data_IF_437714901855
#
_entry.id   IF_437714901855
#
_cell.length_a   1.000
_cell.length_b   1.000
_cell.length_c   1.000
_cell.angle_alpha   90.00
_cell.angle_beta   90.00
_cell.angle_gamma   90.00
#
_symmetry.space_group_name_H-M   'P 1'
#
loop_
_entity.id
_entity.type
_entity.pdbx_description
1 polymer ?
#
# COMPACT_ATOMS: atom_id res chain seq x y z
N UNK A 1 0.99 -34.55 2.96
CA UNK A 1 1.06 -32.95 3.42
C UNK A 1 0.67 -33.43 4.50
N UNK A 2 0.69 -32.71 5.64
CA UNK A 2 0.85 -32.39 7.36
C UNK A 2 -0.34 -30.87 7.16
N UNK A 3 -1.19 -30.54 7.41
CA UNK A 3 -1.81 -29.12 7.58
C UNK A 3 -1.37 -28.02 8.04
N UNK A 4 -0.44 -27.98 8.51
CA UNK A 4 1.16 -27.10 9.02
C UNK A 4 1.95 -26.51 7.86
N UNK A 5 2.00 -27.84 6.83
CA UNK A 5 2.71 -27.30 5.06
C UNK A 5 1.62 -26.44 4.36
N UNK A 6 0.32 -26.62 3.89
CA UNK A 6 0.00 -25.61 3.56
C UNK A 6 -0.18 -24.56 3.15
N UNK A 7 -0.35 -23.78 4.94
CA UNK A 7 -0.46 -22.80 5.25
C UNK A 7 0.90 -21.79 5.51
N UNK A 8 1.75 -22.77 5.55
CA UNK A 8 3.57 -22.62 5.74
C UNK A 8 3.82 -21.63 4.32
N UNK A 9 3.28 -22.93 2.87
CA UNK A 9 3.64 -22.48 1.37
C UNK A 9 2.69 -20.97 1.13
N UNK A 10 1.13 -21.25 1.27
CA UNK A 10 0.34 -19.98 1.35
C UNK A 10 1.09 -18.97 1.88
N UNK A 11 1.17 -18.65 3.07
CA UNK A 11 2.90 -17.51 3.40
C UNK A 11 3.58 -17.36 2.99
N UNK A 12 4.47 -18.38 2.46
CA UNK A 12 5.37 -18.15 1.45
C UNK A 12 4.92 -17.16 0.01
N UNK A 13 3.74 -17.65 -0.28
CA UNK A 13 3.63 -17.47 -1.29
C UNK A 13 3.06 -15.61 -1.39
N UNK A 14 2.19 -15.23 -0.41
CA UNK A 14 1.92 -14.08 -0.01
C UNK A 14 2.93 -13.10 -0.02
N UNK A 15 3.75 -14.02 0.80
CA UNK A 15 5.08 -13.38 1.57
C UNK A 15 5.91 -12.72 0.13
N UNK A 16 5.80 -13.83 -1.04
CA UNK A 16 6.34 -12.81 -2.36
C UNK A 16 5.77 -11.99 -3.03
N UNK A 17 4.79 -11.41 -2.43
CA UNK A 17 3.98 -10.40 -3.20
C UNK A 17 3.67 -9.10 -2.52
N UNK A 18 3.47 -7.87 -3.44
CA UNK A 18 3.52 -6.73 -2.61
C UNK A 18 4.73 -6.45 -1.28
N UNK A 19 4.08 -5.83 0.04
CA UNK A 19 4.64 -5.47 0.74
C UNK A 19 5.13 -6.31 1.90
N UNK A 20 4.42 -7.92 1.00
CA UNK A 20 5.11 -9.59 1.92
C UNK A 20 3.95 -9.82 3.07
N UNK A 21 4.29 -10.31 3.42
CA UNK A 21 3.93 -11.08 4.83
C UNK A 21 5.32 -12.23 5.78
N UNK A 22 5.63 -11.32 6.19
CA UNK A 22 6.56 -12.09 6.77
C UNK A 22 6.58 -13.14 7.87
N UNK A 23 6.88 -14.08 8.58
CA UNK A 23 7.15 -14.84 9.29
C UNK A 23 7.87 -14.12 10.42
N UNK A 24 7.07 -14.03 11.46
CA UNK A 24 7.32 -13.02 12.73
C UNK A 24 7.50 -13.98 13.80
N UNK A 25 8.14 -15.47 14.14
CA UNK A 25 8.16 -16.48 14.94
C UNK A 25 7.38 -16.34 15.75
N UNK A 26 6.15 -15.71 15.89
CA UNK A 26 5.49 -15.94 16.65
C UNK A 26 3.73 -16.70 16.34
N UNK A 27 4.00 -17.01 15.20
CA UNK A 27 3.04 -17.62 14.45
C UNK A 27 1.96 -16.92 13.97
N UNK A 28 1.58 -15.88 14.10
CA UNK A 28 0.29 -15.01 14.24
C UNK A 28 -0.02 -14.60 12.73
N UNK A 29 1.00 -14.26 11.78
CA UNK A 29 0.90 -14.91 10.47
C UNK A 29 -0.30 -16.19 9.57
N UNK A 30 0.35 -17.24 10.48
CA UNK A 30 -0.48 -18.63 10.31
C UNK A 30 -1.96 -18.31 10.52
N UNK A 31 -1.92 -18.38 12.02
CA UNK A 31 -3.25 -17.88 12.84
C UNK A 31 -4.15 -16.92 11.81
N UNK A 32 -3.85 -15.92 11.31
CA UNK A 32 -4.23 -15.46 10.77
C UNK A 32 -4.82 -15.89 8.86
N UNK A 33 -3.79 -16.64 7.96
CA UNK A 33 -4.32 -17.33 7.30
C UNK A 33 -5.44 -18.43 7.75
N UNK A 34 -5.26 -19.03 8.48
CA UNK A 34 -6.28 -20.51 9.05
C UNK A 34 -7.21 -19.98 9.12
N UNK A 35 -7.97 -18.76 9.82
CA UNK A 35 -8.71 -17.81 10.19
C UNK A 35 -9.55 -17.75 8.70
N UNK A 36 -8.60 -16.90 7.94
CA UNK A 36 -9.02 -16.39 6.25
C UNK A 36 -9.68 -17.59 5.46
N UNK A 37 -8.64 -18.21 5.51
CA UNK A 37 -8.47 -19.69 4.40
C UNK A 37 -9.23 -21.32 4.87
N UNK A 38 -9.39 -21.64 4.20
CA UNK A 38 -9.95 -23.23 3.99
C UNK A 38 -8.50 -23.84 3.12
N UNK A 39 -8.09 -25.08 3.62
CA UNK A 39 -7.15 -25.79 3.05
C UNK A 39 -7.37 -26.15 1.50
N UNK A 40 -9.02 -25.87 0.99
CA UNK A 40 -8.96 -26.25 -0.46
C UNK A 40 -8.66 -24.50 -1.25
N UNK A 41 -9.42 -23.35 -0.53
CA UNK A 41 -8.91 -22.55 -1.07
C UNK A 41 -7.17 -22.07 -0.71
N UNK A 42 -6.62 -22.46 -0.04
CA UNK A 42 -5.18 -22.25 0.14
C UNK A 42 -4.47 -23.20 -1.04
N UNK A 43 -5.17 -24.53 -1.49
CA UNK A 43 -4.62 -25.29 -2.65
C UNK A 43 -5.31 -24.19 -3.99
N UNK A 44 -6.02 -23.58 -3.93
CA UNK A 44 -6.22 -22.87 -4.99
C UNK A 44 -5.45 -21.24 -5.39
N UNK A 45 -5.40 -20.85 -4.26
CA UNK A 45 -4.71 -19.97 -3.76
C UNK A 45 -3.16 -20.13 -4.45
N UNK A 46 -2.61 -21.18 -4.38
CA UNK A 46 -0.98 -21.77 -4.41
C UNK A 46 -1.21 -21.92 -6.29
N UNK A 47 -2.19 -22.45 -6.74
CA UNK A 47 -2.59 -22.42 -8.40
C UNK A 47 -2.64 -21.14 -8.91
N UNK A 48 -2.33 -20.03 -8.50
CA UNK A 48 -3.22 -18.86 -9.14
C UNK A 48 -1.89 -18.90 -9.58
N UNK A 49 -1.71 -17.03 -10.24
CA UNK A 49 -0.26 -16.41 -10.43
C UNK A 49 -0.45 -15.01 -10.49
N UNK A 50 0.42 -14.38 -10.64
CA UNK A 50 0.51 -12.72 -10.76
C UNK A 50 -0.71 -12.46 -11.47
N UNK A 51 -0.77 -13.18 -12.75
CA UNK A 51 -1.57 -12.44 -14.07
C UNK A 51 -3.31 -13.11 -13.46
N UNK A 52 -3.80 -12.13 -14.37
CA UNK A 52 -5.55 -12.51 -14.94
C UNK A 52 -5.62 -13.36 -14.99
N UNK A 53 -5.93 -14.64 -15.10
CA UNK A 53 -6.44 -16.04 -15.51
C UNK A 53 -7.46 -16.35 -15.51
N UNK A 54 -8.54 -16.99 -16.47
CA UNK A 54 -9.69 -17.32 -16.17
C UNK A 54 -9.71 -18.77 -15.71
N UNK A 55 -10.80 -19.33 -14.88
CA UNK A 55 -10.94 -20.50 -14.04
C UNK A 55 -10.62 -22.06 -14.55
N UNK A 56 -10.67 -21.84 -16.18
CA UNK A 56 -10.07 -22.82 -16.65
C UNK A 56 -8.86 -23.01 -17.10
N UNK A 57 -7.81 -22.35 -16.76
CA UNK A 57 -6.22 -22.10 -16.53
C UNK A 57 -6.27 -23.06 -15.26
N UNK A 58 -6.85 -22.14 -14.16
CA UNK A 58 -6.19 -22.51 -12.86
C UNK A 58 -6.85 -24.16 -12.19
N UNK A 59 -7.71 -24.43 -13.18
CA UNK A 59 -8.87 -25.96 -13.29
C UNK A 59 -7.49 -26.85 -13.78
N UNK A 60 -7.35 -26.66 -15.31
CA UNK A 60 -6.35 -27.22 -15.67
C UNK A 60 -5.06 -27.78 -14.56
N UNK A 61 -4.33 -26.49 -13.94
CA UNK A 61 -3.45 -26.88 -13.00
C UNK A 61 -3.48 -28.12 -11.18
N UNK A 62 -4.89 -27.86 -10.97
CA UNK A 62 -5.49 -28.44 -9.77
C UNK A 62 -5.84 -29.66 -10.49
N UNK A 63 -6.20 -29.45 -11.38
CA UNK A 63 -6.72 -31.00 -12.38
C UNK A 63 -8.12 -31.32 -11.82
N UNK A 64 -9.34 -30.26 -11.67
CA UNK A 64 -10.41 -30.28 -11.30
C UNK A 64 -11.46 -29.68 -12.90
N UNK A 65 -12.37 -29.69 -13.17
CA UNK A 65 -13.44 -28.94 -13.81
C UNK A 65 -13.62 -27.74 -13.79
N UNK A 66 -13.43 -27.20 -15.15
CA UNK A 66 -13.46 -25.49 -15.05
C UNK A 66 -15.10 -24.71 -14.08
N UNK A 67 -16.13 -25.60 -14.18
CA UNK A 67 -17.03 -25.24 -13.46
C UNK A 67 -16.92 -25.08 -11.95
N UNK A 68 -16.40 -26.49 -11.44
CA UNK A 68 -16.27 -26.48 -10.11
C UNK A 68 -14.82 -25.49 -9.48
N UNK A 69 -13.62 -25.11 -10.20
CA UNK A 69 -12.97 -24.18 -10.07
C UNK A 69 -13.63 -22.76 -10.02
N UNK A 70 -14.16 -22.59 -10.80
CA UNK A 70 -14.99 -21.14 -11.03
C UNK A 70 -16.26 -21.01 -9.50
N UNK A 71 -16.41 -22.06 -8.93
CA UNK A 71 -17.26 -21.81 -7.94
C UNK A 71 -16.54 -21.36 -6.80
N UNK A 72 -15.30 -22.29 -6.61
CA UNK A 72 -14.37 -21.85 -5.72
C UNK A 72 -13.77 -20.41 -5.59
N UNK A 73 -13.26 -19.97 -6.87
CA UNK A 73 -12.69 -18.92 -6.87
C UNK A 73 -13.83 -17.74 -6.64
N UNK A 74 -15.06 -18.16 -7.10
CA UNK A 74 -16.05 -16.80 -6.98
C UNK A 74 -16.75 -16.54 -5.13
N UNK A 75 -16.22 -17.95 -4.57
CA UNK A 75 -16.65 -17.62 -3.30
C UNK A 75 -15.21 -17.33 -2.35
N UNK A 76 -13.83 -17.00 -3.13
CA UNK A 76 -12.79 -16.62 -2.52
C UNK A 76 -12.70 -15.35 -2.61
N UNK A 77 -13.74 -14.40 -4.09
CA UNK A 77 -13.72 -13.32 -4.00
C UNK A 77 -14.56 -12.71 -3.40
N UNK A 78 -15.87 -13.27 -3.29
CA UNK A 78 -16.38 -12.87 -2.18
C UNK A 78 -16.03 -12.49 -0.70
N UNK A 79 -14.75 -13.37 -0.51
CA UNK A 79 -14.01 -13.22 0.82
C UNK A 79 -12.95 -12.24 0.77
N UNK A 80 -13.07 -11.77 -0.64
CA UNK A 80 -11.98 -10.28 -1.20
C UNK A 80 -10.36 -11.02 -1.01
N UNK A 81 -10.40 -12.25 -0.92
CA UNK A 81 -9.10 -13.39 -1.13
C UNK A 81 -8.73 -13.05 -3.04
N UNK A 82 -9.52 -12.22 -3.69
CA UNK A 82 -8.99 -12.61 -4.88
C UNK A 82 -9.53 -10.96 -5.58
N UNK A 83 -8.79 -11.07 -6.45
CA UNK A 83 -9.23 -9.56 -7.59
C UNK A 83 -9.85 -10.27 -8.75
N UNK A 84 -10.94 -10.32 -8.96
CA UNK A 84 -11.75 -10.60 -10.23
C UNK A 84 -12.14 -9.35 -11.58
N UNK A 85 -11.57 -9.68 -12.44
CA UNK A 85 -11.80 -8.77 -13.65
C UNK A 85 -12.70 -9.85 -14.61
N UNK A 86 -13.63 -8.65 -14.99
CA UNK A 86 -14.35 -9.26 -16.95
C UNK A 86 -13.46 -8.40 -17.91
N UNK A 87 -13.06 -9.60 -18.98
CA UNK A 87 -12.71 -8.47 -19.99
C UNK A 87 -13.00 -10.02 -21.24
N UNK A 88 -13.77 -8.91 -22.21
CA UNK A 88 -14.35 -9.71 -23.10
C UNK A 88 -15.07 -10.91 -23.04
N UNK A 89 -16.41 -10.65 -22.10
CA UNK A 89 -17.19 -11.62 -21.87
C UNK A 89 -16.65 -12.70 -20.79
N UNK A 90 -15.34 -12.86 -20.61
CA UNK A 90 -14.59 -14.27 -19.50
C UNK A 90 -14.09 -13.31 -18.32
N UNK A 91 -14.72 -13.89 -17.21
CA UNK A 91 -13.88 -13.60 -16.07
C UNK A 91 -12.62 -14.34 -15.42
N UNK A 92 -11.75 -13.27 -15.33
CA UNK A 92 -10.50 -13.08 -14.93
C UNK A 92 -10.28 -13.44 -13.29
N UNK A 93 -9.29 -13.95 -13.33
CA UNK A 93 -9.19 -14.09 -11.24
C UNK A 93 -7.39 -13.66 -11.04
N UNK A 94 -6.77 -12.63 -9.96
CA UNK A 94 -5.78 -12.85 -9.84
C UNK A 94 -5.55 -12.87 -8.29
N UNK A 95 -4.46 -13.29 -7.69
CA UNK A 95 -4.07 -13.44 -6.01
C UNK A 95 -4.22 -12.18 -5.61
N UNK A 96 -5.20 -11.98 -4.48
CA UNK A 96 -4.85 -10.74 -4.29
C UNK A 96 -3.75 -10.65 -2.77
N UNK A 97 -2.78 -10.12 -2.56
CA UNK A 97 -1.73 -9.68 -1.65
C UNK A 97 -2.28 -9.59 -0.11
N UNK A 98 -1.60 -9.78 0.65
CA UNK A 98 -1.78 -9.74 2.19
C UNK A 98 -2.29 -7.80 2.14
N UNK A 99 -1.30 -6.83 1.68
CA UNK A 99 -1.92 -5.49 1.82
C UNK A 99 -1.23 -4.88 0.72
N UNK A 100 -1.55 -3.75 -0.35
CA UNK A 100 -3.18 -3.94 -0.43
C UNK A 100 -3.69 -4.83 -1.19
N UNK A 101 -4.55 -5.43 -0.87
CA UNK A 101 -5.64 -6.38 -1.05
C UNK A 101 -6.28 -6.98 0.18
N UNK A 102 -6.47 -8.06 0.50
CA UNK A 102 -7.06 -8.96 1.12
C UNK A 102 -7.31 -8.18 2.69
N UNK A 103 -6.37 -7.55 3.57
CA UNK A 103 -6.38 -7.00 4.55
C UNK A 103 -7.34 -5.73 4.70
N UNK A 104 -7.16 -5.38 3.82
CA UNK A 104 -8.61 -3.69 3.24
C UNK A 104 -9.42 -4.67 2.95
N UNK A 105 -9.98 -5.63 2.57
CA UNK A 105 -11.57 -6.35 2.08
C UNK A 105 -12.09 -6.43 3.56
N UNK A 106 -11.15 -7.37 4.33
CA UNK A 106 -11.21 -7.55 5.78
C UNK A 106 -11.85 -6.99 6.47
N UNK A 107 -11.51 -5.34 6.16
CA UNK A 107 -11.34 -4.51 7.15
C UNK A 107 -12.75 -4.00 7.25
N UNK A 108 -13.37 -3.91 5.86
CA UNK A 108 -14.60 -3.37 5.61
C UNK A 108 -15.71 -4.33 5.83
N UNK A 109 -15.74 -5.56 5.79
CA UNK A 109 -16.61 -6.69 5.66
C UNK A 109 -17.62 -6.29 6.60
N UNK A 110 -19.05 -6.79 6.85
CA UNK A 110 -19.97 -6.49 7.84
C UNK A 110 -20.09 -7.39 8.57
N UNK A 111 -19.53 -9.23 7.63
CA UNK A 111 -19.59 -10.41 8.84
C UNK A 111 -18.12 -10.93 8.73
N UNK A 112 -17.56 -10.13 9.14
CA UNK A 112 -16.11 -10.22 9.37
C UNK A 112 -16.15 -10.91 10.74
N UNK A 113 -14.66 -12.02 10.82
CA UNK A 113 -14.57 -12.78 12.03
C UNK A 113 -13.87 -11.74 13.31
N UNK A 114 -14.93 -11.69 14.38
CA UNK A 114 -14.45 -10.39 15.38
C UNK A 114 -12.98 -10.35 16.23
N UNK A 115 -12.70 -11.61 16.19
CA UNK A 115 -10.96 -11.51 16.79
C UNK A 115 -10.20 -11.30 15.72
N UNK A 116 -10.71 -11.22 14.43
CA UNK A 116 -9.42 -11.11 13.21
C UNK A 116 -8.75 -9.69 13.39
N UNK A 117 -9.49 -8.70 13.69
CA UNK A 117 -8.80 -6.82 13.83
C UNK A 117 -7.44 -7.25 14.66
N UNK A 118 -8.11 -8.03 16.36
CA UNK A 118 -6.79 -8.10 17.03
C UNK A 118 -5.74 -8.98 16.92
N UNK A 119 -6.07 -9.88 16.09
CA UNK A 119 -5.04 -11.31 14.98
C UNK A 119 -4.03 -10.22 14.31
N UNK A 120 -4.42 -9.65 13.44
CA UNK A 120 -3.75 -8.36 12.64
C UNK A 120 -2.93 -7.62 13.18
N UNK A 121 -3.73 -6.90 14.22
CA UNK A 121 -2.69 -6.17 15.10
C UNK A 121 -1.88 -6.77 15.65
N UNK A 122 -1.77 -8.18 16.52
CA UNK A 122 -0.86 -8.55 16.84
C UNK A 122 0.39 -8.79 15.84
N UNK A 123 0.21 -9.25 14.85
CA UNK A 123 0.68 -9.33 13.52
C UNK A 123 1.49 -7.75 13.27
N UNK A 124 0.87 -7.16 12.86
CA UNK A 124 1.80 -5.89 12.32
C UNK A 124 2.21 -5.34 13.54
N UNK A 125 2.13 -5.10 14.86
CA UNK A 125 2.81 -4.78 16.03
C UNK A 125 3.81 -5.98 16.50
N UNK A 126 4.02 -7.12 16.24
CA UNK A 126 4.93 -8.43 16.58
C UNK A 126 5.65 -8.69 15.52
N UNK A 127 5.96 -8.01 14.64
CA UNK A 127 7.31 -8.43 14.00
C UNK A 127 7.41 -7.87 12.33
N UNK A 128 6.44 -7.69 11.69
CA UNK A 128 6.10 -7.30 10.61
C UNK A 128 7.17 -6.53 9.86
N UNK A 129 7.43 -6.67 9.26
CA UNK A 129 8.62 -5.71 8.25
C UNK A 129 8.34 -5.77 6.39
N UNK A 130 7.83 -4.45 5.98
CA UNK A 130 7.78 -4.59 4.56
C UNK A 130 8.56 -4.72 3.80
N UNK A 131 8.75 -6.08 3.40
CA UNK A 131 10.22 -6.26 2.17
C UNK A 131 10.27 -5.88 0.55
N UNK A 132 9.17 -4.91 0.62
CA UNK A 132 9.23 -4.20 -0.95
C UNK A 132 9.54 -2.73 -0.75
N UNK A 133 10.54 -2.00 -1.84
CA UNK A 133 9.96 -0.88 -2.24
C UNK A 133 8.97 -0.49 -3.04
N UNK A 134 8.14 -0.96 -3.09
CA UNK A 134 6.83 -0.98 -4.09
C UNK A 134 5.87 0.12 -3.28
N UNK A 135 6.12 0.52 -1.86
CA UNK A 135 5.49 1.31 -1.19
C UNK A 135 6.75 2.57 -0.65
N UNK A 136 6.34 3.57 -1.19
CA UNK A 136 7.18 4.48 -1.03
C UNK A 136 6.63 6.13 -0.15
N UNK A 137 7.54 6.61 0.87
CA UNK A 137 6.88 8.14 0.84
C UNK A 137 7.42 9.07 -0.56
N UNK A 138 6.38 10.00 -0.70
CA UNK A 138 6.30 10.81 -1.48
C UNK A 138 6.25 12.44 -0.90
N UNK A 139 6.74 13.32 -0.84
CA UNK A 139 6.69 14.47 -0.44
C UNK A 139 5.36 15.44 -1.40
N UNK A 140 4.59 15.68 -0.41
CA UNK A 140 3.43 16.24 -1.45
C UNK A 140 3.57 18.11 -1.17
N UNK A 141 3.34 19.31 -1.91
CA UNK A 141 2.96 20.15 -1.23
C UNK A 141 4.51 21.77 -1.11
N UNK A 142 4.09 22.27 -0.61
CA UNK A 142 5.11 23.49 -0.20
C UNK A 142 6.68 23.17 0.19
N UNK A 143 7.64 23.41 -0.37
CA UNK A 143 9.24 23.06 -0.28
C UNK A 143 9.79 22.19 -1.03
N UNK A 144 9.03 21.64 -2.02
CA UNK A 144 10.09 20.68 -3.03
C UNK A 144 10.55 22.02 -4.14
N UNK A 145 12.10 21.89 -4.18
CA UNK A 145 12.59 22.50 -5.15
C UNK A 145 11.75 22.27 -6.68
N UNK A 146 12.38 23.44 -7.69
CA UNK A 146 11.72 23.08 -9.23
C UNK A 146 11.07 21.69 -9.47
N UNK A 147 9.86 22.20 -9.89
CA UNK A 147 9.10 20.80 -10.65
C UNK A 147 10.19 19.86 -11.13
N UNK A 148 11.06 20.27 -11.95
CA UNK A 148 11.82 19.80 -13.23
C UNK A 148 12.96 18.87 -12.30
N UNK A 149 13.37 18.86 -11.18
CA UNK A 149 13.85 17.80 -10.19
C UNK A 149 13.21 16.69 -9.88
N UNK A 150 11.65 16.86 -9.68
CA UNK A 150 10.76 15.84 -9.38
C UNK A 150 11.06 14.80 -9.57
N UNK A 151 11.36 13.69 -9.75
CA UNK A 151 11.12 12.77 -10.30
C UNK A 151 9.68 12.29 -10.73
N UNK A 152 9.70 11.36 -11.79
CA UNK A 152 8.27 11.39 -12.11
C UNK A 152 6.99 10.41 -11.55
N UNK A 153 7.63 9.17 -10.78
CA UNK A 153 7.56 8.29 -9.90
C UNK A 153 6.85 9.40 -8.15
N UNK A 154 7.45 10.22 -8.06
CA UNK A 154 7.31 11.49 -6.99
C UNK A 154 6.54 12.32 -7.01
N UNK A 155 6.19 12.85 -8.57
CA UNK A 155 5.62 13.56 -8.94
C UNK A 155 3.77 13.28 -8.76
N UNK A 156 3.25 13.58 -7.44
CA UNK A 156 1.76 13.18 -6.92
C UNK A 156 1.24 13.74 -7.74
N UNK A 157 1.14 14.87 -8.43
CA UNK A 157 0.07 15.88 -9.07
C UNK A 157 0.65 15.25 -10.58
N UNK A 158 1.25 15.36 -10.75
CA UNK A 158 1.71 14.33 -12.31
C UNK A 158 1.17 12.95 -12.54
N UNK A 159 1.37 12.19 -11.49
CA UNK A 159 0.42 10.96 -11.31
C UNK A 159 -0.85 11.04 -10.78
N UNK A 160 -1.64 11.79 -10.62
CA UNK A 160 -2.84 12.11 -10.73
C UNK A 160 -3.66 12.37 -11.79
N UNK A 161 -2.97 13.29 -12.46
CA UNK A 161 -3.32 13.80 -13.78
C UNK A 161 -3.09 12.52 -15.36
N UNK A 162 -1.95 11.73 -14.98
CA UNK A 162 -1.89 10.87 -15.63
C UNK A 162 -2.69 9.21 -15.83
N UNK A 163 -3.87 9.57 -14.86
CA UNK A 163 -4.85 8.93 -14.71
C UNK A 163 -6.26 8.78 -15.30
N UNK A 164 -6.96 7.71 -16.08
CA UNK A 164 -8.02 7.67 -16.30
C UNK A 164 -9.06 7.40 -15.69
N UNK A 165 -8.77 6.62 -14.16
CA UNK A 165 -10.16 6.56 -13.14
C UNK A 165 -9.25 6.68 -12.07
N UNK A 166 -10.04 7.13 -11.25
CA UNK A 166 -9.33 7.58 -9.61
C UNK A 166 -10.57 7.37 -8.77
N UNK A 167 -10.12 6.09 -8.01
CA UNK A 167 -11.38 5.78 -6.92
C UNK A 167 -10.59 6.55 -5.46
N UNK A 168 -11.52 7.17 -4.63
CA UNK A 168 -11.41 7.70 -3.10
C UNK A 168 -12.17 6.60 -2.14
N UNK A 169 -11.35 5.92 -1.49
CA UNK A 169 -11.64 5.32 -0.54
C UNK A 169 -11.58 5.53 0.68
N UNK A 170 -12.35 5.03 1.82
CA UNK A 170 -12.22 5.04 3.19
C UNK A 170 -10.70 4.27 3.83
N UNK A 171 -9.81 5.08 4.78
CA UNK A 171 -9.01 4.38 4.88
C UNK A 171 -8.93 3.41 5.78
N UNK A 172 -8.74 2.21 5.48
CA UNK A 172 -8.36 0.73 5.71
C UNK A 172 -7.83 0.96 7.18
N UNK A 173 -6.86 1.17 7.71
CA UNK A 173 -6.10 1.40 8.64
C UNK A 173 -6.97 2.14 9.90
N UNK A 174 -7.54 3.31 9.26
CA UNK A 174 -8.53 3.65 10.48
C UNK A 174 -9.73 3.05 10.54
N UNK A 175 -10.05 2.13 9.60
CA UNK A 175 -11.61 1.51 10.41
C UNK A 175 -10.75 0.30 10.85
N UNK A 176 -9.50 -0.14 10.65
CA UNK A 176 -9.17 -0.71 11.52
C UNK A 176 -8.93 -0.73 12.95
N UNK A 177 -8.36 0.69 12.69
CA UNK A 177 -8.16 1.48 14.40
C UNK A 177 -9.31 1.04 14.89
N UNK A 178 -10.19 1.79 14.71
CA UNK A 178 -11.85 2.39 15.12
C UNK A 178 -12.53 0.79 15.34
N UNK A 179 -12.52 -0.51 14.54
CA UNK A 179 -12.49 -1.52 15.74
C UNK A 179 -12.12 -2.32 16.85
N UNK A 180 -10.99 -1.50 17.10
CA UNK A 180 -10.07 -2.02 18.11
C UNK A 180 -10.50 -0.65 19.18
N UNK A 181 -11.22 -0.13 19.26
CA UNK A 181 -12.03 1.06 20.02
C UNK A 181 -11.07 2.38 19.90
N UNK A 182 -9.72 2.42 18.62
CA UNK A 182 -9.41 3.44 18.76
C UNK A 182 -9.91 4.63 18.04
N UNK A 183 -9.79 6.08 17.99
CA UNK A 183 -11.00 6.83 17.19
C UNK A 183 -9.37 7.79 16.81
N UNK A 184 -9.48 7.39 15.38
CA UNK A 184 -8.77 9.14 15.20
C UNK A 184 -9.29 10.08 14.66
N UNK A 185 -8.82 11.33 14.78
CA UNK A 185 -9.86 13.01 14.66
C UNK A 185 -9.67 13.14 13.53
N UNK A 186 -8.70 12.03 12.35
CA UNK A 186 -8.50 12.43 10.88
C UNK A 186 -9.45 12.21 9.96
N UNK A 187 -9.57 12.93 8.76
CA UNK A 187 -10.64 12.48 8.03
C UNK A 187 -10.32 11.09 7.10
N UNK A 188 -11.57 10.09 6.78
CA UNK A 188 -11.44 9.02 6.56
C UNK A 188 -11.47 8.16 4.75
N UNK A 189 -12.24 9.50 4.51
CA UNK A 189 -12.03 9.43 2.85
C UNK A 189 -10.38 10.31 2.65
N UNK A 190 -9.50 8.92 2.51
CA UNK A 190 -8.12 9.88 1.97
C UNK A 190 -7.37 9.14 1.65
N UNK A 191 -7.81 7.54 1.33
CA UNK A 191 -7.27 6.76 0.57
C UNK A 191 -7.40 6.57 -0.84
N UNK A 192 -6.45 7.35 -2.11
CA UNK A 192 -6.36 6.91 -3.78
C UNK A 192 -5.91 5.90 -3.93
N UNK A 193 -6.86 5.17 -5.22
CA UNK A 193 -6.59 4.12 -5.69
C UNK A 193 -6.90 4.61 -7.08
N UNK A 194 -6.08 3.79 -8.25
CA UNK A 194 -6.25 4.28 -9.48
C UNK A 194 -6.51 2.70 -10.34
N UNK A 195 -7.38 3.38 -11.59
CA UNK A 195 -7.61 2.62 -12.58
C UNK A 195 -8.34 0.57 -11.57
N UNK A 196 -7.57 0.22 -12.43
CA UNK A 196 -8.15 -1.26 -11.96
C UNK A 196 -8.07 -1.53 -10.38
N UNK A 197 -7.11 -1.28 -9.93
CA UNK A 197 -7.22 -1.13 -8.20
C UNK A 197 -8.57 -0.53 -7.43
N UNK A 198 -8.87 0.54 -8.08
CA UNK A 198 -10.34 1.14 -7.80
C UNK A 198 -11.33 0.42 -7.82
N UNK A 199 -11.59 -0.29 -8.95
CA UNK A 199 -12.73 -1.00 -9.53
C UNK A 199 -13.16 -2.14 -8.34
N UNK A 200 -12.54 -3.33 -7.95
CA UNK A 200 -12.72 -4.39 -7.05
C UNK A 200 -13.85 -3.71 -5.58
N UNK A 201 -12.67 -2.67 -5.29
CA UNK A 201 -13.13 -2.05 -3.88
C UNK A 201 -13.91 -1.06 -4.06
N UNK A 202 -14.72 -0.54 -5.10
CA UNK A 202 -15.51 0.33 -5.50
C UNK A 202 -16.93 -0.39 -6.09
N UNK A 203 -16.65 -1.68 -6.56
CA UNK A 203 -18.01 -2.46 -6.70
C UNK A 203 -18.45 -3.08 -5.64
N UNK A 204 -17.07 -3.14 -4.29
CA UNK A 204 -17.86 -3.41 -2.88
C UNK A 204 -18.56 -2.35 -1.98
N UNK A 205 -18.77 -1.33 -2.36
CA UNK A 205 -19.03 -0.45 -2.02
C UNK A 205 -18.05 0.20 -0.98
N UNK A 206 -16.72 -0.05 -0.76
CA UNK A 206 -15.83 0.39 -0.16
C UNK A 206 -15.02 1.85 -0.41
N UNK A 207 -15.59 2.51 -1.30
CA UNK A 207 -15.27 4.16 -1.77
C UNK A 207 -16.24 4.72 -2.76
N UNK A 208 -15.87 5.35 -3.75
CA UNK A 208 -16.55 6.18 -4.73
C UNK A 208 -15.62 6.64 -6.29
N UNK A 209 -16.41 6.67 -7.53
CA UNK A 209 -15.14 7.29 -8.63
C UNK A 209 -15.28 8.70 -8.24
N UNK A 210 -13.74 9.61 -8.18
CA UNK A 210 -13.97 11.18 -8.08
C UNK A 210 -13.40 11.49 -9.61
N UNK A 211 -13.11 12.97 -9.25
CA UNK A 211 -12.24 13.66 -10.64
C UNK A 211 -11.29 13.97 -10.03
N UNK A 212 -10.14 14.47 -11.13
CA UNK A 212 -8.98 14.89 -11.11
C UNK A 212 -8.35 16.33 -9.75
N UNK A 213 -9.27 16.63 -10.17
CA UNK A 213 -9.35 17.58 -9.44
C UNK A 213 -9.68 17.53 -7.65
N UNK A 214 -10.93 16.74 -7.70
CA UNK A 214 -11.16 16.34 -6.39
C UNK A 214 -10.00 15.35 -5.56
N UNK A 215 -9.17 14.73 -6.47
CA UNK A 215 -8.03 13.81 -6.39
C UNK A 215 -6.94 14.67 -5.41
N UNK A 216 -6.62 15.85 -6.27
CA UNK A 216 -5.69 16.67 -6.25
C UNK A 216 -6.37 17.59 -4.82
N UNK A 217 -7.49 17.88 -4.23
CA UNK A 217 -7.94 18.85 -3.55
C UNK A 217 -7.88 17.70 -2.10
N UNK A 218 -7.79 16.63 -2.23
CA UNK A 218 -7.64 14.95 -1.51
C UNK A 218 -6.63 15.47 -0.43
N UNK A 219 -5.56 15.43 -1.63
CA UNK A 219 -4.34 15.00 -1.14
C UNK A 219 -3.40 16.79 -0.61
N UNK A 220 -4.17 17.61 -1.26
CA UNK A 220 -3.69 19.18 -0.61
C UNK A 220 -4.24 19.22 0.77
N UNK A 221 -5.18 18.59 1.21
CA UNK A 221 -6.05 18.65 2.69
C UNK A 221 -5.13 17.87 3.76
N UNK A 222 -4.75 16.45 3.18
CA UNK A 222 -4.42 15.61 3.60
C UNK A 222 -2.50 16.16 4.18
N UNK A 223 -2.33 16.73 3.23
CA UNK A 223 -0.90 18.01 3.47
C UNK A 223 -0.94 18.64 4.26
N UNK A 224 -1.72 19.41 4.37
CA UNK A 224 -2.14 20.70 5.18
C UNK A 224 -2.30 19.68 7.08
N UNK A 225 -3.23 18.87 6.65
CA UNK A 225 -3.23 17.91 8.28
C UNK A 225 -2.20 17.04 8.64
N UNK A 226 -0.93 17.05 7.62
CA UNK A 226 -0.13 16.25 8.24
C UNK A 226 0.06 14.78 8.49
N UNK A 227 -0.62 14.44 7.05
CA UNK A 227 -1.03 13.34 7.15
C UNK A 227 0.42 13.05 6.01
N UNK A 228 0.46 11.56 5.98
CA UNK A 228 2.18 10.91 5.04
C UNK A 228 1.60 10.88 3.83
N UNK A 229 1.85 11.02 2.87
CA UNK A 229 1.72 10.62 1.92
C UNK A 229 2.43 9.38 1.21
N UNK A 230 1.89 8.25 1.13
CA UNK A 230 2.85 6.77 0.49
C UNK A 230 2.22 6.21 -0.78
N UNK A 231 3.19 6.58 -1.59
CA UNK A 231 2.70 6.18 -3.06
C UNK A 231 3.13 4.31 -2.96
N UNK A 232 1.92 3.58 -3.58
CA UNK A 232 1.99 1.73 -4.24
C UNK A 232 2.59 2.01 -5.27
N UNK A 233 3.00 0.99 -5.87
CA UNK A 233 3.19 0.81 -7.12
C UNK A 233 4.93 0.34 -8.01
N UNK A 234 4.79 -0.17 -9.19
CA UNK A 234 6.16 0.12 -9.52
C UNK A 234 6.56 1.49 -10.31
N UNK A 235 7.92 1.41 -10.75
CA UNK A 235 8.40 2.25 -11.55
C UNK A 235 7.22 2.88 -12.90
N UNK A 236 6.89 2.36 -13.44
CA UNK A 236 5.76 2.55 -14.65
C UNK A 236 4.69 2.98 -14.11
N UNK A 237 3.66 2.10 -13.20
CA UNK A 237 2.90 2.64 -12.30
C UNK A 237 2.89 2.53 -11.20
N UNK A 238 1.82 3.86 -10.82
CA UNK A 238 1.37 3.66 -9.30
C UNK A 238 0.04 3.39 -9.40
N UNK A 239 -0.42 2.45 -8.39
CA UNK A 239 -1.74 1.69 -7.99
C UNK A 239 -2.62 2.88 -7.10
N UNK A 240 -1.90 3.54 -5.73
CA UNK A 240 -2.76 4.63 -5.26
C UNK A 240 -1.68 5.12 -4.37
N UNK A 241 -1.77 6.25 -3.93
CA UNK A 241 -1.73 7.27 -2.95
C UNK A 241 -2.63 6.86 -1.57
N UNK A 242 -1.76 7.00 -0.61
CA UNK A 242 -2.39 6.47 0.83
C UNK A 242 -1.81 7.81 1.51
N UNK A 243 -2.73 8.78 2.02
CA UNK A 243 -2.85 9.94 2.83
C UNK A 243 -2.71 9.25 4.55
N UNK A 244 -1.61 8.98 4.95
CA UNK A 244 -1.59 8.07 6.25
C UNK A 244 -1.75 9.16 7.80
N UNK A 245 -2.09 8.72 8.40
CA UNK A 245 -1.67 9.35 9.90
C UNK A 245 -1.07 8.45 10.66
N UNK A 246 -0.18 9.12 11.24
CA UNK A 246 1.01 8.38 12.16
C UNK A 246 0.13 7.34 13.18
N UNK A 247 -0.42 7.61 13.97
CA UNK A 247 -1.36 6.93 14.92
C UNK A 247 -2.25 5.81 14.06
N UNK A 248 -2.86 5.51 12.93
CA UNK A 248 -3.92 4.26 12.56
C UNK A 248 -3.20 3.75 11.44
N UNK A 249 -2.18 3.95 11.03
CA UNK A 249 -1.52 3.31 9.68
C UNK A 249 -0.70 2.44 10.34
N UNK A 250 -0.97 1.26 10.14
CA UNK A 250 0.02 -0.04 10.69
C UNK A 250 1.49 0.41 10.33
N UNK A 251 1.81 0.73 8.86
CA UNK A 251 3.20 0.72 8.63
C UNK A 251 3.87 1.74 9.34
N UNK A 252 2.99 3.31 9.59
CA UNK A 252 3.89 4.23 10.59
C UNK A 252 3.84 3.69 11.68
N UNK A 253 2.80 2.89 12.40
CA UNK A 253 3.09 2.59 13.49
C UNK A 253 4.03 1.87 14.11
N UNK A 254 4.48 0.52 12.81
CA UNK A 254 5.59 -0.14 12.89
C UNK A 254 6.84 0.79 12.71
N UNK A 255 7.31 1.44 11.76
CA UNK A 255 8.47 2.21 11.78
C UNK A 255 8.53 2.97 13.14
N UNK A 256 7.82 3.69 13.94
CA UNK A 256 7.86 4.41 15.28
C UNK A 256 8.85 3.31 16.31
N UNK A 257 8.80 2.34 15.98
CA UNK A 257 9.27 1.20 17.13
C UNK A 257 10.96 1.07 16.61
N UNK A 258 10.80 1.50 15.54
CA UNK A 258 12.29 0.75 15.04
C UNK A 258 13.00 2.02 15.07
N UNK A 259 14.57 2.06 15.30
CA UNK A 259 15.68 3.44 15.15
C UNK A 259 15.42 3.64 13.90
N UNK A 260 16.03 3.42 13.04
CA UNK A 260 16.63 3.37 11.94
C UNK A 260 15.42 3.10 10.79
N UNK A 261 14.10 4.13 11.08
CA UNK A 261 12.60 4.13 10.38
C UNK A 261 13.24 4.32 8.86
N UNK A 262 14.05 5.60 8.52
CA UNK A 262 14.28 5.71 7.09
C UNK A 262 15.07 4.38 6.68
N UNK A 263 15.44 3.76 6.96
CA UNK A 263 15.89 2.40 6.07
C UNK A 263 15.23 1.20 5.54
N UNK A 264 13.79 1.20 6.28
CA UNK A 264 12.93 0.77 5.57
C UNK A 264 11.91 1.41 4.93
N UNK A 265 11.43 2.44 5.02
CA UNK A 265 10.79 3.55 4.80
C UNK A 265 10.76 5.24 4.25
N UNK A 266 11.33 5.07 2.98
CA UNK A 266 11.80 6.98 2.97
C UNK A 266 11.44 7.22 1.45
N UNK A 267 11.66 8.65 1.54
CA UNK A 267 11.49 9.34 -0.20
C UNK A 267 12.77 9.38 -0.41
N UNK A 268 12.81 10.04 -1.70
CA UNK A 268 14.14 10.56 -2.28
C UNK A 268 14.58 12.18 -2.08
N UNK A 269 13.61 12.67 -0.67
CA UNK A 269 13.91 13.90 -0.57
C UNK A 269 14.58 13.97 1.08
N UNK A 270 14.99 15.19 1.59
CA UNK A 270 15.39 15.18 3.27
C UNK A 270 14.91 16.74 3.51
N UNK A 271 14.78 16.84 4.55
CA UNK A 271 14.07 18.70 4.79
C UNK A 271 15.86 19.21 5.28
N UNK A 272 15.76 20.52 4.98
CA UNK A 272 16.97 21.57 5.26
C UNK A 272 16.00 22.61 5.85
N UNK A 273 16.34 23.08 6.90
CA UNK A 273 16.14 23.97 7.76
C UNK A 273 17.36 25.26 7.73
N UNK A 274 16.55 26.18 7.41
CA UNK A 274 17.08 27.75 7.41
C UNK A 274 17.18 28.45 8.91
N UNK A 275 18.66 28.36 9.37
CA UNK A 275 18.39 28.76 10.52
C UNK A 275 18.32 30.52 10.55
N UNK A 276 18.14 31.06 9.48
CA UNK A 276 18.19 32.90 9.37
C UNK A 276 16.62 32.87 9.19
N UNK A 277 15.69 32.20 8.99
CA UNK A 277 14.28 32.10 8.94
C UNK A 277 13.36 31.28 9.93
N UNK A 278 14.57 30.51 10.76
CA UNK A 278 13.79 29.46 11.98
C UNK A 278 13.05 30.56 12.81
N UNK A 279 12.18 30.82 13.51
CA UNK A 279 11.43 30.96 14.70
C UNK A 279 11.36 30.32 15.86
N UNK A 280 12.25 29.14 15.81
CA UNK A 280 12.34 28.30 16.87
C UNK A 280 10.87 27.84 17.12
N UNK A 281 9.94 27.84 16.55
CA UNK A 281 8.38 27.68 16.95
C UNK A 281 8.23 26.11 17.64
N UNK A 282 9.15 24.93 17.21
CA UNK A 282 8.80 23.77 17.29
C UNK A 282 7.62 22.70 16.60
N UNK A 283 6.52 23.86 15.60
CA UNK A 283 5.89 23.23 14.94
C UNK A 283 6.29 22.01 13.82
N UNK A 284 8.14 21.92 13.14
CA UNK A 284 8.38 20.66 12.63
C UNK A 284 8.33 19.89 13.70
N UNK A 285 9.07 20.08 14.75
CA UNK A 285 9.04 18.96 15.63
C UNK A 285 7.99 17.73 15.64
N UNK A 286 6.36 18.72 16.31
CA UNK A 286 5.28 18.41 16.88
C UNK A 286 4.83 17.65 15.22
N UNK A 287 4.87 18.28 14.55
CA UNK A 287 4.41 17.96 13.53
C UNK A 287 4.62 16.42 12.90
N UNK A 288 6.53 16.33 12.85
CA UNK A 288 7.16 14.94 12.87
C UNK A 288 6.45 13.44 13.09
N UNK A 289 6.00 12.88 12.13
CA UNK A 289 5.26 11.65 12.28
C UNK A 289 6.19 10.78 13.26
N UNK A 290 7.76 10.63 12.84
CA UNK A 290 8.40 9.66 13.38
C UNK A 290 9.50 10.14 14.31
N UNK A 291 9.21 11.36 15.12
CA UNK A 291 9.69 11.89 16.29
C UNK A 291 11.82 12.20 15.95
N UNK A 292 11.74 12.69 14.52
CA UNK A 292 13.36 12.74 14.05
C UNK A 292 13.43 14.53 14.07
N UNK A 293 12.86 15.05 14.61
CA UNK A 293 13.27 16.82 14.62
C UNK A 293 13.17 17.04 16.12
N UNK A 294 14.13 17.59 16.63
CA UNK A 294 14.29 18.75 18.22
C UNK A 294 14.45 20.08 17.74
N UNK A 295 13.85 20.66 18.42
CA UNK A 295 14.16 21.97 18.54
C UNK A 295 14.54 22.53 20.07
N UNK A 296 15.62 23.33 19.91
CA UNK A 296 16.66 23.51 20.87
C UNK A 296 17.00 24.86 20.48
N UNK A 297 18.52 25.23 21.42
CA UNK A 297 18.96 26.64 20.41
C UNK A 297 19.05 26.66 18.83
N UNK A 298 18.56 25.07 17.67
CA UNK A 298 18.46 25.09 16.64
C UNK A 298 17.86 24.07 16.24
N UNK A 299 17.68 23.71 15.03
CA UNK A 299 16.84 22.52 14.82
C UNK A 299 17.86 21.18 14.48
N UNK A 300 17.23 20.27 15.22
CA UNK A 300 18.61 18.87 15.26
C UNK A 300 17.46 17.96 14.07
N UNK A 301 18.49 17.30 13.17
CA UNK A 301 17.64 16.41 12.55
C UNK A 301 18.03 14.90 12.86
N UNK A 302 17.55 13.83 13.10
CA UNK A 302 17.97 12.42 13.33
C UNK A 302 17.25 11.76 12.19
N UNK A 303 18.25 11.80 11.37
CA UNK A 303 18.12 10.83 9.75
C UNK A 303 17.62 10.10 9.99
N UNK A 304 18.62 9.30 11.00
CA UNK A 304 17.78 7.31 10.43
C UNK A 304 16.41 7.27 11.28
N UNK A 305 15.91 8.48 11.42
CA UNK A 305 14.43 8.35 12.03
C UNK A 305 13.98 9.20 10.62
N UNK A 306 14.14 10.02 10.15
CA UNK A 306 13.47 10.91 9.45
C UNK A 306 13.56 9.87 7.86
N UNK A 307 11.93 9.84 7.52
CA UNK A 307 11.49 9.42 6.17
C UNK A 307 11.39 10.37 5.43
N UNK A 308 11.48 11.52 5.25
CA UNK A 308 11.21 12.43 4.03
C UNK A 308 9.89 12.53 3.99
N UNK A 309 9.09 12.45 4.74
CA UNK A 309 7.94 13.31 4.09
C UNK A 309 7.48 14.11 3.58
N UNK A 310 8.52 15.54 4.18
CA UNK A 310 7.67 16.83 3.88
C UNK A 310 6.74 17.59 4.50
N UNK A 311 6.23 16.64 5.94
CA UNK A 311 5.23 16.99 6.64
C UNK A 311 5.58 17.97 7.34
N UNK A 312 6.99 18.36 7.95
CA UNK A 312 7.55 19.57 8.68
C UNK A 312 7.79 20.64 7.41
N UNK A 313 8.03 21.03 6.35
CA UNK A 313 8.02 21.63 5.12
C UNK A 313 6.69 22.39 5.14
N UNK A 314 5.42 21.94 5.00
CA UNK A 314 4.29 21.87 4.96
C UNK A 314 3.64 22.62 5.99
N UNK A 315 3.86 22.53 7.27
CA UNK A 315 3.95 22.86 8.60
C UNK A 315 4.26 24.04 8.90
N UNK A 316 5.65 23.98 8.38
CA UNK A 316 6.54 25.39 8.76
C UNK A 316 5.84 26.82 8.61
N UNK A 317 5.45 27.73 9.43
CA UNK A 317 4.89 28.98 9.63
C UNK A 317 5.82 29.93 8.65
N UNK A 318 6.72 29.84 9.23
CA UNK A 318 8.04 30.54 8.77
C UNK A 318 8.35 30.34 7.12
N UNK A 319 8.14 29.16 6.92
CA UNK A 319 8.63 29.02 5.62
C UNK A 319 10.44 28.63 5.43
N UNK A 320 10.93 28.32 6.93
CA UNK A 320 12.10 27.97 7.18
C UNK A 320 12.47 26.26 6.37
N UNK A 321 11.82 25.36 6.40
CA UNK A 321 12.00 24.45 6.14
C UNK A 321 11.74 24.00 4.29
N UNK A 322 12.95 23.58 3.59
CA UNK A 322 12.61 22.89 2.82
C UNK A 322 12.94 21.33 2.20
N UNK A 323 12.04 20.99 0.95
CA UNK A 323 12.57 19.54 0.96
C UNK A 323 13.45 19.26 -0.22
N UNK A 324 15.06 19.06 0.19
CA UNK A 324 16.18 18.45 -0.95
C UNK A 324 16.26 17.43 -1.41
N UNK A 325 16.38 17.11 -2.72
CA UNK A 325 16.83 16.09 -3.43
C UNK A 325 18.02 14.91 -2.87
N UNK A 326 17.68 13.75 -2.20
CA UNK A 326 18.99 12.95 -2.10
C UNK A 326 19.87 13.01 -3.13
N UNK A 327 21.44 13.13 -2.93
CA UNK A 327 22.04 12.40 -3.65
C UNK A 327 21.91 11.75 -4.48
N UNK A 328 22.23 11.70 -5.73
CA UNK A 328 22.11 10.48 -6.72
C UNK A 328 22.08 8.75 -6.36
N UNK A 329 23.46 8.63 -5.13
CA UNK A 329 23.58 7.46 -5.00
C UNK A 329 22.80 7.10 -4.27
N UNK A 330 21.96 7.65 -3.36
CA UNK A 330 21.43 7.60 -2.30
C UNK A 330 19.19 7.50 -2.71
N UNK A 331 19.82 7.92 -4.12
CA UNK A 331 18.17 7.54 -4.74
C UNK A 331 17.25 6.22 -5.17
N UNK A 332 16.18 6.11 -4.25
CA UNK A 332 15.67 4.95 -4.25
C UNK A 332 14.65 4.66 -5.78
N UNK A 333 15.18 4.06 -6.27
CA UNK A 333 13.78 3.74 -7.65
C UNK A 333 12.61 2.71 -6.90
N UNK A 334 11.16 3.19 -7.76
CA UNK A 334 10.73 1.81 -7.55
C UNK A 334 11.37 0.50 -8.15
N UNK A 335 10.30 -0.52 -7.36
CA UNK A 335 10.98 -1.58 -8.31
C UNK A 335 10.40 -1.83 -9.67
N UNK A 336 10.70 -2.42 -10.59
CA UNK A 336 11.01 -2.89 -12.01
C UNK A 336 9.45 -3.23 -12.43
N UNK A 337 8.33 -3.17 -13.26
CA UNK A 337 7.43 -3.98 -13.45
C UNK A 337 7.77 -6.02 -13.53
N UNK A 338 8.56 -6.06 -14.21
CA UNK A 338 8.85 -7.13 -13.56
C UNK A 338 9.58 -7.86 -12.41
N UNK A 339 9.78 -7.06 -11.45
CA UNK A 339 10.35 -7.42 -9.86
C UNK A 339 9.36 -7.29 -9.10
N UNK A 340 8.56 -5.78 -9.71
CA UNK A 340 7.14 -6.27 -9.29
C UNK A 340 5.95 -6.98 -9.27
N UNK A 341 5.64 -7.66 -7.60
CA UNK A 341 4.49 -8.49 -7.88
C UNK A 341 3.34 -8.42 -7.61
N UNK A 342 2.89 -7.61 -8.24
CA UNK A 342 2.00 -7.07 -7.79
C UNK A 342 1.05 -7.59 -9.48
N UNK A 343 -0.61 -7.32 -9.68
CA UNK A 343 -1.18 -7.43 -10.81
C UNK A 343 -0.98 -7.19 -12.02
N UNK A 344 -0.34 -7.92 -13.07
CA UNK A 344 0.00 -7.36 -14.24
C UNK A 344 -1.90 -7.29 -15.01
N UNK A 345 -1.79 -6.03 -15.51
CA UNK A 345 -3.22 -5.05 -16.33
C UNK A 345 -3.28 -6.40 -16.77
N UNK A 346 -5.09 -6.05 -17.86
CA UNK A 346 -5.48 -6.49 -18.68
C UNK A 346 -5.09 -6.69 -20.18
N UNK A 347 -4.59 -5.57 -20.21
CA UNK A 347 -2.98 -5.18 -21.26
C UNK A 347 -2.12 -6.04 -21.08
N UNK A 348 -1.06 -5.92 -20.14
CA UNK A 348 -0.18 -7.07 -19.96
C UNK A 348 -0.63 -8.54 -20.49
N UNK A 349 -1.66 -8.84 -20.32
CA UNK A 349 -2.65 -10.21 -20.38
C UNK A 349 -2.86 -10.49 -21.58
N UNK A 350 -2.93 -9.41 -22.38
CA UNK A 350 -3.36 -9.76 -23.81
C UNK A 350 -1.89 -9.49 -24.56
N UNK A 351 -0.90 -8.84 -24.25
CA UNK A 351 0.72 -8.77 -24.75
C UNK A 351 0.77 -9.95 -24.31
N UNK A 352 1.05 -10.38 -23.38
CA UNK A 352 1.59 -11.70 -23.01
C UNK A 352 0.81 -13.21 -23.84
N UNK A 353 -0.36 -13.30 -24.19
CA UNK A 353 -0.96 -14.07 -25.08
C UNK A 353 -1.00 -14.12 -26.08
N UNK A 354 -0.50 -13.02 -27.07
CA UNK A 354 0.15 -12.60 -28.38
C UNK A 354 1.08 -13.15 -28.63
N UNK A 355 2.24 -12.90 -27.34
CA UNK A 355 3.47 -13.32 -27.26
C UNK A 355 3.98 -15.09 -27.29
N UNK A 356 2.98 -15.49 -26.81
CA UNK A 356 2.80 -17.32 -26.61
C UNK A 356 2.22 -17.49 -27.73
N UNK A 357 1.29 -16.97 -28.67
CA UNK A 357 0.97 -17.44 -29.74
C UNK A 357 1.62 -17.52 -30.97
N UNK A 358 2.42 -16.47 -30.80
CA UNK A 358 3.65 -15.96 -31.76
C UNK A 358 4.72 -16.93 -31.54
N UNK A 359 4.91 -18.01 -30.70
CA UNK A 359 6.01 -18.76 -30.16
C UNK A 359 5.79 -19.99 -30.82
N UNK A 360 4.07 -20.90 -31.27
CA UNK A 360 4.27 -21.74 -32.02
C UNK A 360 4.46 -21.88 -33.07
#
# INVERSE_FOLDING_TARGET
MTTHDIYERLRERIDSYSIGMNATGNGKELAILKRLFTEEEARYYLALTRALEPAAVIAGRLGVSAAEAEKVLERMCAKGHLFPKTADGVKLYAAAPFMHGFFEHQVYRKDRDPELPRLIEDYLMGGFIPKSRALRVVPVGVGLPDRKQVLPYDDVRGIIMSKERIGLMHCACNHHMKSLGHECGQDTEVCIAFDFYAEYPIEQGFGRWIRREEALKVVERAAERGLVHQAGGDSRNVECICNCCSDCCGILRMLKRVPNAGRFLSSNYTPAFDAGACTSCGECAERCPMGAITVGDGVELNADRCIGCGVCAVGCPAGAVTMQKKPDDLVRRPPSPEKYTFMRSSIDFRADQEAAKGKG
#
